data_IF_427629315955
#
_entry.id   IF_427629315955
#
_cell.length_a   1.000
_cell.length_b   1.000
_cell.length_c   1.000
_cell.angle_alpha   90.00
_cell.angle_beta   90.00
_cell.angle_gamma   90.00
#
_symmetry.space_group_name_H-M   'P 1'
#
loop_
_entity.id
_entity.type
_entity.pdbx_description
1 polymer ?
#
# COMPACT_ATOMS: atom_id res chain seq x y z
N UNK A 1 9.41 -37.76 2.04
CA UNK A 1 8.69 -36.43 1.93
C UNK A 1 10.03 -35.48 2.03
N UNK A 2 10.51 -34.91 0.93
CA UNK A 2 11.25 -33.68 0.61
C UNK A 2 10.55 -32.96 1.32
N UNK A 3 11.45 -32.05 2.50
CA UNK A 3 10.95 -31.06 3.48
C UNK A 3 11.52 -30.27 2.30
N UNK A 4 10.48 -29.48 1.34
CA UNK A 4 10.86 -28.26 0.68
C UNK A 4 11.22 -27.00 1.64
N UNK A 5 12.45 -26.77 1.52
CA UNK A 5 12.78 -25.77 2.67
C UNK A 5 12.99 -24.46 1.66
N UNK A 6 11.59 -24.14 1.62
CA UNK A 6 11.40 -22.37 1.21
C UNK A 6 12.92 -21.84 1.52
N UNK A 7 13.43 -21.75 0.86
CA UNK A 7 14.86 -20.65 0.82
C UNK A 7 14.25 -19.48 0.34
N UNK A 8 14.52 -18.35 1.04
CA UNK A 8 14.52 -17.03 1.02
C UNK A 8 15.53 -16.29 0.45
N UNK A 9 16.00 -15.56 -0.52
CA UNK A 9 17.31 -14.13 -0.05
C UNK A 9 17.67 -13.52 0.88
N UNK A 10 18.29 -12.53 0.37
CA UNK A 10 18.93 -11.61 1.74
C UNK A 10 17.47 -11.04 1.92
N UNK A 11 17.53 -10.29 3.22
CA UNK A 11 16.61 -9.58 3.97
C UNK A 11 16.51 -7.80 3.45
N UNK A 12 15.58 -7.23 3.47
CA UNK A 12 15.66 -5.79 3.06
C UNK A 12 16.85 -5.10 4.45
N UNK A 13 17.27 -5.59 5.41
CA UNK A 13 18.10 -5.33 6.13
C UNK A 13 19.62 -5.76 5.60
N UNK A 14 19.59 -6.50 5.26
CA UNK A 14 20.91 -7.26 4.60
C UNK A 14 21.27 -6.42 3.03
N UNK A 15 20.01 -6.28 2.56
CA UNK A 15 20.11 -5.16 0.83
C UNK A 15 20.54 -4.01 1.12
N UNK A 16 20.17 -3.27 2.70
CA UNK A 16 20.74 -2.20 2.79
C UNK A 16 21.72 -1.78 3.33
N UNK A 17 22.56 -3.01 4.07
CA UNK A 17 24.14 -2.99 4.67
C UNK A 17 24.77 -3.32 3.35
N UNK A 18 24.33 -3.68 2.05
CA UNK A 18 24.90 -3.84 0.87
C UNK A 18 25.07 -3.11 0.51
N UNK A 19 24.09 -2.52 -0.47
CA UNK A 19 23.97 -1.26 -0.89
C UNK A 19 23.52 -0.08 -0.50
N UNK A 20 23.86 0.36 0.62
CA UNK A 20 23.29 1.43 1.64
C UNK A 20 22.36 1.96 1.21
N UNK A 21 22.07 3.26 0.79
CA UNK A 21 20.66 3.78 0.53
C UNK A 21 20.27 3.71 -1.18
N UNK A 22 18.82 2.97 -1.03
CA UNK A 22 18.63 2.67 -2.08
C UNK A 22 18.02 3.88 -2.85
N UNK A 23 17.67 3.94 -4.46
CA UNK A 23 17.13 4.83 -5.27
C UNK A 23 15.73 5.05 -4.48
N UNK A 24 15.27 6.24 -4.93
CA UNK A 24 13.59 6.60 -4.64
C UNK A 24 12.82 5.46 -5.78
N UNK A 25 13.07 4.85 -6.61
CA UNK A 25 12.07 4.27 -7.81
C UNK A 25 12.26 2.28 -6.42
N UNK A 26 13.78 2.46 -6.15
CA UNK A 26 13.23 0.87 -5.23
C UNK A 26 12.81 1.19 -4.07
N UNK A 27 12.55 2.67 -3.70
CA UNK A 27 12.13 2.84 -2.08
C UNK A 27 10.88 2.49 -2.24
N UNK A 28 10.00 3.55 -3.47
CA UNK A 28 8.98 3.49 -3.68
C UNK A 28 8.43 1.98 -3.90
N UNK A 29 8.93 1.25 -4.73
CA UNK A 29 8.38 -0.18 -5.01
C UNK A 29 8.84 -1.01 -3.62
N UNK A 30 9.08 -0.91 -2.98
CA UNK A 30 9.71 -1.66 -1.38
C UNK A 30 8.53 -1.31 -1.03
N UNK A 31 8.41 0.01 -0.71
CA UNK A 31 6.88 0.37 0.12
C UNK A 31 5.79 -0.02 -0.48
N UNK A 32 5.36 -0.34 -1.30
CA UNK A 32 4.15 -0.65 -2.19
C UNK A 32 4.13 -2.79 -1.95
N UNK A 33 5.45 -3.25 -2.02
CA UNK A 33 5.46 -4.96 -2.26
C UNK A 33 5.40 -4.90 -0.65
N UNK A 34 5.92 -4.36 0.25
CA UNK A 34 5.92 -4.69 1.96
C UNK A 34 4.19 -4.53 2.02
N UNK A 35 3.44 -3.38 1.53
CA UNK A 35 2.23 -2.74 2.32
C UNK A 35 1.40 -4.20 1.53
N UNK A 36 1.44 -4.80 0.66
CA UNK A 36 0.72 -6.05 -0.10
C UNK A 36 0.89 -7.17 0.83
N UNK A 37 1.94 -7.51 1.30
CA UNK A 37 2.48 -8.73 1.96
C UNK A 37 1.51 -8.11 3.59
N UNK A 38 1.27 -7.14 3.96
CA UNK A 38 0.95 -6.89 5.30
C UNK A 38 -0.80 -6.97 4.84
N UNK A 39 -1.48 -6.58 3.86
CA UNK A 39 -2.66 -6.89 3.26
C UNK A 39 -3.26 -8.58 3.18
N UNK A 40 -2.01 -9.44 2.62
CA UNK A 40 -2.31 -10.57 2.92
C UNK A 40 -2.32 -11.26 3.88
N UNK A 41 -1.54 -10.91 4.92
CA UNK A 41 -1.59 -11.49 6.45
C UNK A 41 -3.15 -10.96 7.02
N UNK A 42 -3.39 -9.95 6.90
CA UNK A 42 -4.61 -9.38 7.64
C UNK A 42 -6.05 -10.20 6.74
N UNK A 43 -5.69 -10.23 5.53
CA UNK A 43 -6.81 -11.14 5.09
C UNK A 43 -7.35 -11.96 5.34
N UNK A 44 -5.91 -13.30 5.36
CA UNK A 44 -6.29 -14.44 6.25
C UNK A 44 -6.26 -14.42 7.86
N UNK A 45 -6.57 -13.08 8.47
CA UNK A 45 -7.08 -12.86 9.74
C UNK A 45 -6.03 -12.79 10.90
N UNK A 46 -4.42 -12.98 10.63
CA UNK A 46 -3.50 -12.33 11.42
C UNK A 46 -2.80 -10.55 11.39
N UNK A 47 -2.55 -10.49 12.60
CA UNK A 47 -1.61 -9.43 12.52
C UNK A 47 -0.03 -10.31 12.73
N UNK A 48 0.45 -9.17 12.17
CA UNK A 48 2.01 -9.59 12.26
C UNK A 48 2.95 -9.41 13.63
N UNK A 49 2.42 -7.98 13.91
CA UNK A 49 2.75 -7.38 15.27
C UNK A 49 4.66 -7.33 15.36
N UNK A 50 5.44 -7.34 14.30
CA UNK A 50 6.62 -7.31 13.92
C UNK A 50 7.33 -6.52 12.86
N UNK A 51 6.70 -5.72 12.37
CA UNK A 51 6.90 -5.20 11.13
C UNK A 51 8.30 -4.46 11.34
N UNK A 52 9.26 -4.94 10.28
CA UNK A 52 10.31 -4.18 10.16
C UNK A 52 11.22 -4.56 8.63
N UNK A 53 12.58 -3.71 8.65
CA UNK A 53 13.23 -4.53 7.41
C UNK A 53 13.75 -5.86 7.60
N UNK A 54 14.24 -6.45 8.44
CA UNK A 54 14.66 -7.62 8.63
C UNK A 54 13.35 -9.13 8.80
N UNK A 55 12.66 -8.30 8.48
CA UNK A 55 10.99 -9.84 8.14
C UNK A 55 10.55 -9.47 6.85
N UNK A 56 11.54 -9.41 5.84
CA UNK A 56 11.47 -8.83 4.87
C UNK A 56 12.39 -9.43 3.80
N UNK A 57 12.28 -10.56 2.96
CA UNK A 57 13.21 -11.26 2.20
C UNK A 57 13.06 -11.05 0.50
N UNK A 58 13.95 -11.03 -0.27
CA UNK A 58 13.29 -11.42 -1.35
C UNK A 58 13.81 -12.40 -2.15
N UNK A 59 13.12 -13.48 -3.18
CA UNK A 59 13.08 -14.58 -3.17
C UNK A 59 14.47 -14.94 -4.10
N UNK A 60 14.48 -15.69 -4.78
CA UNK A 60 16.29 -16.04 -5.24
C UNK A 60 15.79 -16.40 -7.01
N UNK A 61 16.78 -16.27 -7.64
CA UNK A 61 16.51 -16.14 -9.43
C UNK A 61 15.65 -15.04 -9.74
N UNK A 62 14.73 -15.95 -10.53
CA UNK A 62 13.78 -15.13 -10.86
C UNK A 62 12.88 -14.55 -10.16
N UNK A 63 12.93 -14.95 -8.92
CA UNK A 63 11.89 -13.80 -7.52
C UNK A 63 12.38 -12.92 -7.04
N UNK A 64 13.81 -12.39 -7.56
CA UNK A 64 14.34 -11.69 -6.81
C UNK A 64 13.92 -10.06 -6.80
N UNK A 65 12.56 -10.11 -7.79
CA UNK A 65 11.99 -8.43 -7.76
C UNK A 65 10.95 -8.89 -6.86
N UNK A 66 10.47 -10.14 -6.16
CA UNK A 66 9.41 -10.36 -5.38
C UNK A 66 9.61 -10.31 -3.66
N UNK A 67 8.51 -9.64 -3.28
CA UNK A 67 8.87 -9.65 -1.74
C UNK A 67 8.67 -10.67 -1.33
N UNK A 68 9.18 -11.25 0.37
CA UNK A 68 8.23 -12.32 1.01
C UNK A 68 8.44 -11.90 2.72
N UNK A 69 7.16 -12.09 3.15
CA UNK A 69 7.03 -11.70 4.31
C UNK A 69 7.35 -12.72 5.37
N UNK A 70 8.26 -13.03 6.26
CA UNK A 70 8.24 -13.98 7.46
C UNK A 70 7.98 -13.36 8.59
N UNK A 71 8.64 -14.45 9.58
CA UNK A 71 8.99 -14.17 11.40
C UNK A 71 7.61 -14.16 12.02
N UNK A 72 6.58 -15.03 11.89
CA UNK A 72 5.28 -14.61 12.43
C UNK A 72 5.46 -15.28 13.88
N UNK A 73 6.33 -15.41 14.95
CA UNK A 73 6.69 -15.58 15.65
C UNK A 73 5.80 -14.69 16.92
N UNK A 74 5.80 -13.56 16.25
CA UNK A 74 4.59 -12.49 17.35
C UNK A 74 3.07 -12.30 16.72
N UNK A 75 3.32 -13.51 15.60
CA UNK A 75 1.94 -13.16 15.09
C UNK A 75 0.78 -13.44 16.05
N UNK A 76 -0.76 -12.51 15.30
CA UNK A 76 -1.94 -13.00 16.29
C UNK A 76 -2.86 -13.21 15.37
N UNK A 77 -3.57 -13.93 15.56
CA UNK A 77 -5.15 -13.77 15.07
C UNK A 77 -6.30 -13.48 15.78
N UNK A 78 -6.79 -12.19 14.75
CA UNK A 78 -7.18 -11.02 15.27
C UNK A 78 -8.99 -11.44 15.02
N UNK A 79 -9.13 -12.22 14.33
CA UNK A 79 -10.64 -12.83 13.90
C UNK A 79 -10.68 -14.25 14.80
N UNK A 80 -12.19 -14.20 14.97
CA UNK A 80 -12.60 -15.49 15.76
C UNK A 80 -11.87 -16.91 14.85
N UNK A 81 -12.27 -16.77 13.79
CA UNK A 81 -12.25 -17.78 12.76
C UNK A 81 -12.01 -17.49 11.52
N UNK A 82 -11.46 -17.91 10.59
CA UNK A 82 -11.26 -17.61 9.00
C UNK A 82 -12.83 -17.05 8.14
N UNK A 83 -13.29 -17.77 8.52
CA UNK A 83 -14.75 -17.59 7.76
C UNK A 83 -15.60 -16.35 8.17
N UNK A 84 -15.04 -16.19 9.63
CA UNK A 84 -16.07 -15.23 10.61
C UNK A 84 -15.45 -13.45 10.28
N UNK A 85 -16.42 -12.68 10.29
CA UNK A 85 -16.04 -11.30 10.19
C UNK A 85 -16.26 -11.09 11.64
N UNK A 86 -16.43 -11.95 12.98
CA UNK A 86 -16.31 -11.19 14.15
C UNK A 86 -14.63 -11.58 14.37
N UNK A 87 -14.88 -10.20 15.34
CA UNK A 87 -13.21 -9.90 15.76
C UNK A 87 -12.84 -10.42 17.00
N UNK A 88 -11.96 -11.00 17.50
CA UNK A 88 -11.58 -11.39 18.79
C UNK A 88 -11.62 -10.08 20.01
N UNK A 89 -12.24 -10.04 21.09
CA UNK A 89 -11.83 -9.33 22.13
C UNK A 89 -10.70 -8.70 22.33
N UNK A 90 -10.74 -7.22 22.56
CA UNK A 90 -9.26 -6.68 22.80
C UNK A 90 -9.00 -6.78 24.53
N UNK A 91 -7.79 -7.37 24.79
CA UNK A 91 -7.02 -7.46 25.98
C UNK A 91 -6.92 -6.36 26.93
N UNK A 92 -6.88 -6.36 27.84
CA UNK A 92 -6.54 -4.77 28.60
C UNK A 92 -5.28 -4.87 28.68
N UNK A 93 -4.42 -6.07 28.50
CA UNK A 93 -2.83 -5.69 28.89
C UNK A 93 -2.50 -6.69 27.76
N UNK A 94 -1.45 -6.40 27.39
CA UNK A 94 -0.39 -7.07 26.62
C UNK A 94 0.99 -6.98 26.92
N UNK A 95 1.66 -7.86 26.55
CA UNK A 95 3.13 -7.33 26.86
C UNK A 95 3.98 -6.83 25.66
N UNK A 96 5.34 -5.82 26.09
CA UNK A 96 5.57 -4.92 25.18
C UNK A 96 6.67 -5.96 24.49
N UNK A 97 5.99 -6.34 23.39
CA UNK A 97 7.07 -7.12 22.47
C UNK A 97 7.10 -6.41 21.14
N UNK A 98 8.41 -6.84 20.36
CA UNK A 98 8.48 -6.86 18.76
C UNK A 98 10.24 -5.73 18.89
N UNK A 99 10.31 -4.91 17.76
CA UNK A 99 11.40 -3.97 17.86
C UNK A 99 11.67 -2.78 17.90
N UNK A 100 11.70 -2.26 18.96
CA UNK A 100 12.02 -0.88 19.48
C UNK A 100 11.58 0.16 18.19
N UNK A 101 12.85 0.38 17.61
CA UNK A 101 12.63 1.41 16.27
C UNK A 101 10.84 1.36 15.52
N UNK A 102 10.61 0.30 15.21
CA UNK A 102 9.38 0.39 14.69
C UNK A 102 8.00 -0.32 15.31
N UNK A 103 8.12 -0.39 15.73
CA UNK A 103 6.49 -0.61 17.31
C UNK A 103 5.96 0.69 17.17
N UNK A 104 4.98 -0.07 17.17
CA UNK A 104 3.67 1.28 17.25
C UNK A 104 3.53 1.52 18.23
N UNK A 105 2.91 2.89 18.56
CA UNK A 105 2.77 3.54 19.84
C UNK A 105 1.79 2.85 20.74
N UNK A 106 0.70 1.71 20.24
CA UNK A 106 -0.38 0.92 20.92
C UNK A 106 0.79 -0.21 21.83
N UNK A 107 1.66 -0.58 20.71
CA UNK A 107 2.75 -1.38 21.29
C UNK A 107 3.61 -0.92 23.23
N UNK A 108 3.94 0.00 22.34
CA UNK A 108 4.90 1.12 23.69
C UNK A 108 3.97 1.09 24.99
N UNK A 109 2.39 1.27 24.33
CA UNK A 109 1.37 1.62 25.85
C UNK A 109 1.34 -0.17 26.23
N UNK A 110 1.32 -1.18 25.88
CA UNK A 110 1.03 -2.54 26.10
C UNK A 110 -0.04 -2.32 25.95
N UNK A 111 -1.19 -1.87 24.90
CA UNK A 111 -2.17 -2.17 24.52
C UNK A 111 -2.33 -3.40 23.22
N UNK A 112 -3.48 -3.78 23.17
CA UNK A 112 -4.08 -4.37 21.89
C UNK A 112 -3.25 -4.41 20.80
N UNK A 113 -2.95 -4.67 19.78
CA UNK A 113 -2.36 -4.69 18.73
C UNK A 113 -3.84 -4.96 17.41
N UNK A 114 -3.91 -4.05 16.96
CA UNK A 114 -4.61 -4.38 15.67
C UNK A 114 -3.80 -3.99 14.06
N UNK A 115 -4.55 -4.06 13.22
CA UNK A 115 -4.18 -4.06 11.86
C UNK A 115 -3.13 -2.55 12.17
N UNK A 116 -4.14 -1.35 12.46
CA UNK A 116 -2.94 0.25 12.37
C UNK A 116 -2.10 -0.04 12.53
N UNK A 117 -1.83 -0.80 13.52
CA UNK A 117 -0.48 -1.15 14.69
C UNK A 117 0.39 -1.66 13.62
N UNK A 118 0.46 -2.84 12.66
CA UNK A 118 1.39 -3.16 11.35
C UNK A 118 1.09 -1.80 10.61
N UNK A 119 0.22 -1.36 10.13
CA UNK A 119 0.47 0.09 9.15
C UNK A 119 1.60 1.26 9.81
N UNK A 120 1.06 1.48 11.11
CA UNK A 120 1.98 2.17 12.33
C UNK A 120 3.29 1.82 12.05
N UNK A 121 3.89 0.44 11.88
CA UNK A 121 5.36 0.27 12.34
C UNK A 121 5.63 -0.09 10.82
N UNK A 122 5.10 -0.40 9.73
CA UNK A 122 5.19 -0.10 8.48
C UNK A 122 5.93 1.78 7.76
N UNK A 123 4.88 2.46 8.32
CA UNK A 123 5.42 3.96 8.38
C UNK A 123 6.33 4.69 8.54
N UNK A 124 7.20 4.07 9.53
CA UNK A 124 8.01 4.35 10.35
C UNK A 124 9.43 3.74 9.48
N UNK A 125 8.92 1.96 8.64
CA UNK A 125 10.04 1.80 7.90
C UNK A 125 10.25 2.52 6.46
N UNK A 126 8.94 2.55 6.01
CA UNK A 126 9.38 3.54 4.72
C UNK A 126 9.79 5.31 4.94
N UNK A 127 9.23 5.21 6.50
CA UNK A 127 10.08 7.06 6.62
C UNK A 127 11.97 6.53 6.77
N UNK A 128 12.08 5.93 7.26
CA UNK A 128 13.46 5.66 7.25
C UNK A 128 13.66 5.39 6.05
N UNK A 129 13.16 4.38 4.90
CA UNK A 129 13.74 3.99 3.72
C UNK A 129 13.72 5.56 2.35
N UNK A 130 13.45 6.39 2.94
CA UNK A 130 13.32 7.68 2.35
C UNK A 130 14.46 8.79 2.67
N UNK A 131 14.64 8.57 4.40
CA UNK A 131 15.47 9.82 4.58
C UNK A 131 17.23 9.29 4.48
N UNK A 132 17.58 9.93 3.55
CA UNK A 132 19.16 9.87 2.98
C UNK A 132 20.16 10.50 3.77
N UNK A 133 20.06 11.57 4.08
CA UNK A 133 21.28 11.99 4.79
C UNK A 133 21.05 12.07 6.14
N UNK A 134 19.65 11.69 6.95
CA UNK A 134 18.91 11.35 8.17
C UNK A 134 18.55 10.56 8.99
N UNK A 135 17.90 10.25 9.94
CA UNK A 135 17.46 9.16 10.54
C UNK A 135 15.97 9.12 11.23
N UNK A 136 15.58 8.46 11.74
CA UNK A 136 14.53 8.38 12.42
C UNK A 136 14.72 9.12 13.70
N UNK A 137 14.06 10.26 14.25
CA UNK A 137 14.59 10.79 15.36
C UNK A 137 14.66 9.78 16.61
N UNK A 138 14.16 8.96 16.62
CA UNK A 138 14.50 7.72 17.89
C UNK A 138 15.57 6.76 17.08
N UNK A 139 16.30 6.40 16.11
CA UNK A 139 16.82 5.67 16.01
C UNK A 139 17.86 4.79 17.13
N UNK A 140 18.83 5.39 17.52
CA UNK A 140 19.33 4.31 18.48
C UNK A 140 18.75 5.14 20.22
N UNK A 141 17.83 5.15 19.91
CA UNK A 141 17.15 5.63 21.59
C UNK A 141 16.35 4.12 22.09
N UNK A 142 16.71 3.55 23.20
CA UNK A 142 16.63 2.18 23.47
C UNK A 142 15.67 2.56 24.77
N UNK A 143 14.84 3.53 24.95
CA UNK A 143 14.09 3.82 26.40
C UNK A 143 12.75 4.04 25.54
N UNK A 144 11.89 2.88 25.81
CA UNK A 144 10.84 2.98 25.34
C UNK A 144 9.50 4.03 25.67
N UNK A 145 10.42 4.83 26.84
CA UNK A 145 9.53 5.87 26.92
C UNK A 145 9.42 7.27 26.05
N UNK A 146 10.99 7.36 26.05
CA UNK A 146 11.28 8.54 25.34
C UNK A 146 11.11 8.05 23.56
N UNK A 147 11.14 7.02 23.33
CA UNK A 147 11.03 6.30 21.98
C UNK A 147 9.43 6.75 21.68
N UNK A 148 8.35 6.78 22.61
CA UNK A 148 7.16 6.47 22.66
C UNK A 148 7.10 7.93 22.32
N UNK A 149 7.37 8.71 23.29
CA UNK A 149 7.35 10.56 23.68
C UNK A 149 7.77 10.99 21.99
N UNK A 150 9.07 10.36 21.54
CA UNK A 150 8.78 10.98 20.03
C UNK A 150 8.29 10.61 18.63
N UNK A 151 7.43 9.22 18.97
CA UNK A 151 6.44 8.28 18.53
C UNK A 151 5.21 9.25 17.94
N UNK A 152 4.80 9.89 19.75
CA UNK A 152 3.42 10.88 19.92
C UNK A 152 3.88 12.22 18.83
N UNK A 153 4.79 12.63 19.39
CA UNK A 153 5.08 14.05 18.19
C UNK A 153 4.92 13.46 17.37
N UNK A 154 5.85 12.94 16.30
CA UNK A 154 6.04 12.31 14.95
C UNK A 154 4.62 12.19 14.68
N UNK A 155 3.46 11.08 15.04
CA UNK A 155 2.25 11.17 14.67
C UNK A 155 1.54 12.15 14.98
N UNK A 156 1.43 13.14 15.96
CA UNK A 156 0.76 14.56 15.64
C UNK A 156 0.93 15.47 14.65
N UNK A 157 2.50 16.15 14.38
CA UNK A 157 2.66 17.33 13.39
C UNK A 157 3.58 17.18 12.86
N UNK A 158 4.90 16.07 14.01
CA UNK A 158 6.35 16.54 13.71
C UNK A 158 6.66 15.66 12.45
N UNK A 159 5.63 15.06 11.75
CA UNK A 159 6.10 14.54 10.53
C UNK A 159 5.82 15.23 9.42
N UNK A 160 5.92 16.58 9.58
CA UNK A 160 5.42 17.26 8.25
C UNK A 160 6.66 17.92 8.12
N UNK A 161 7.54 17.71 9.55
CA UNK A 161 9.21 18.37 9.30
C UNK A 161 10.01 17.69 8.49
N UNK A 162 9.77 16.22 9.07
CA UNK A 162 10.58 14.95 8.68
C UNK A 162 10.77 14.34 7.16
N UNK A 163 8.72 14.08 6.26
CA UNK A 163 8.64 14.88 5.32
C UNK A 163 9.28 15.07 4.32
N UNK A 164 9.69 16.84 4.94
CA UNK A 164 10.06 17.83 3.98
C UNK A 164 11.97 17.29 3.63
N UNK A 165 12.36 16.32 4.67
CA UNK A 165 13.61 15.63 4.30
C UNK A 165 14.05 14.10 3.60
N UNK A 166 12.73 13.94 3.32
CA UNK A 166 12.10 12.70 3.06
C UNK A 166 12.44 12.61 0.84
N UNK A 167 13.26 12.44 0.86
CA UNK A 167 13.40 12.54 -0.90
C UNK A 167 12.47 11.78 -1.57
N UNK A 168 11.43 12.35 -2.43
CA UNK A 168 10.46 11.27 -3.27
C UNK A 168 9.63 10.64 -2.16
N UNK A 169 9.20 11.10 -1.23
CA UNK A 169 8.19 10.44 -0.18
C UNK A 169 7.00 11.05 -1.06
N UNK A 170 5.93 10.26 -1.63
CA UNK A 170 4.78 10.80 -2.05
C UNK A 170 3.60 11.37 -1.08
N UNK A 171 3.29 12.79 -1.45
CA UNK A 171 2.53 13.66 -0.78
C UNK A 171 1.25 13.46 0.14
N UNK A 172 0.72 11.96 -0.73
CA UNK A 172 -0.11 11.39 -0.29
C UNK A 172 -0.35 10.42 1.22
N UNK A 173 1.05 10.27 1.48
CA UNK A 173 1.68 9.39 2.35
C UNK A 173 1.19 10.20 4.07
N UNK A 174 1.40 11.90 3.70
CA UNK A 174 0.05 12.34 4.62
C UNK A 174 -1.04 12.20 5.37
N UNK A 175 -1.99 11.91 4.34
CA UNK A 175 -3.37 11.42 4.34
C UNK A 175 -3.09 9.99 5.13
N UNK A 176 -1.98 9.09 4.79
CA UNK A 176 -1.98 7.66 5.53
C UNK A 176 -1.81 8.37 7.04
N UNK A 177 -1.02 9.11 7.73
CA UNK A 177 -0.37 9.46 8.99
C UNK A 177 -2.04 9.98 9.73
N UNK A 178 -2.67 10.70 9.31
CA UNK A 178 -4.27 11.47 9.56
C UNK A 178 -4.88 9.74 9.47
N UNK A 179 -4.92 8.72 8.92
CA UNK A 179 -6.17 7.69 8.90
C UNK A 179 -5.70 6.68 9.62
N UNK A 180 -4.16 6.65 9.90
CA UNK A 180 -3.47 5.83 11.23
C UNK A 180 -3.95 6.18 12.56
N UNK A 181 -4.11 7.45 12.44
CA UNK A 181 -4.63 7.78 14.13
C UNK A 181 -6.18 8.21 14.08
N UNK A 182 -7.03 7.65 13.27
CA UNK A 182 -8.29 7.96 13.35
C UNK A 182 -8.94 6.12 13.35
N UNK A 183 -7.86 5.48 12.95
CA UNK A 183 -8.57 3.94 12.67
C UNK A 183 -8.48 3.44 14.15
N UNK A 184 -9.74 3.00 14.49
CA UNK A 184 -10.45 1.91 15.60
C UNK A 184 -9.72 0.64 15.55
N UNK A 185 -9.81 -0.18 16.15
CA UNK A 185 -9.35 -1.85 16.39
C UNK A 185 -9.80 -2.83 15.26
N UNK A 186 -11.26 -2.21 14.93
CA UNK A 186 -11.52 -3.15 14.42
C UNK A 186 -12.04 -2.74 12.90
N UNK A 187 -11.67 -1.18 12.72
CA UNK A 187 -11.39 -0.37 11.38
C UNK A 187 -10.44 -1.42 10.36
N UNK A 188 -11.28 -1.79 8.97
CA UNK A 188 -10.54 -1.67 7.97
C UNK A 188 -10.00 -0.98 7.27
N UNK A 189 -8.26 -1.05 6.84
CA UNK A 189 -7.76 -0.06 6.02
C UNK A 189 -8.08 -0.49 4.86
N UNK A 190 -8.06 0.67 3.90
CA UNK A 190 -8.40 0.84 2.65
C UNK A 190 -6.54 0.82 2.13
N UNK A 191 -6.77 -0.52 2.22
CA UNK A 191 -5.00 -0.96 1.54
C UNK A 191 -4.93 -0.49 -0.49
N UNK A 192 -5.93 -0.48 -0.54
CA UNK A 192 -5.81 0.07 -2.71
C UNK A 192 -5.41 1.69 -2.25
N UNK A 193 -6.35 2.06 -1.60
CA UNK A 193 -6.03 3.71 -1.18
C UNK A 193 -4.12 3.78 -0.84
N UNK A 194 -3.75 2.98 -0.43
CA UNK A 194 -2.14 3.30 0.47
C UNK A 194 -2.01 2.48 -0.71
N UNK A 195 -1.84 1.32 -1.37
CA UNK A 195 -1.02 0.87 -2.79
C UNK A 195 -1.01 1.73 -3.14
N UNK A 196 -2.05 2.51 -4.06
CA UNK A 196 -2.54 3.81 -5.05
C UNK A 196 -1.67 4.89 -4.71
N UNK A 197 -1.22 5.28 -3.83
CA UNK A 197 -0.18 6.46 -2.63
C UNK A 197 0.76 5.96 -4.04
N UNK A 198 1.67 5.09 -3.79
CA UNK A 198 2.90 4.18 -4.49
C UNK A 198 2.82 3.91 -5.63
N UNK A 199 1.75 3.63 -5.95
CA UNK A 199 2.25 3.21 -7.56
C UNK A 199 1.68 4.25 -8.68
N UNK A 200 0.99 5.30 -8.54
CA UNK A 200 1.03 6.88 -9.03
C UNK A 200 2.27 7.54 -8.79
N UNK A 201 3.06 7.29 -7.42
CA UNK A 201 4.31 8.45 -7.33
C UNK A 201 5.42 7.18 -8.33
N UNK A 202 5.35 6.06 -8.82
CA UNK A 202 5.72 5.54 -9.21
C UNK A 202 5.72 5.29 -10.86
N UNK A 203 4.42 5.55 -11.32
CA UNK A 203 3.88 6.15 -12.45
C UNK A 203 4.56 7.49 -13.36
N UNK A 204 4.14 8.18 -12.13
CA UNK A 204 4.73 10.07 -12.16
C UNK A 204 6.18 10.46 -12.17
N UNK A 205 6.53 9.13 -11.45
CA UNK A 205 8.42 9.26 -11.80
C UNK A 205 8.81 8.80 -12.64
N UNK A 206 8.11 8.17 -13.77
CA UNK A 206 8.60 7.03 -14.93
C UNK A 206 9.30 5.98 -14.56
N UNK A 207 9.22 5.84 -13.24
CA UNK A 207 10.30 4.19 -12.77
C UNK A 207 9.60 2.70 -12.60
N UNK A 208 8.24 3.06 -13.34
CA UNK A 208 8.34 1.43 -14.29
C UNK A 208 9.11 0.29 -14.71
N UNK A 209 9.54 0.79 -15.95
CA UNK A 209 10.95 -0.14 -16.19
C UNK A 209 12.39 -0.22 -15.43
N UNK A 210 12.27 1.07 -14.19
CA UNK A 210 13.64 0.74 -13.70
C UNK A 210 14.02 0.07 -12.43
N UNK A 211 14.92 -1.10 -12.85
CA UNK A 211 15.16 -1.88 -12.42
C UNK A 211 15.38 -1.84 -10.52
N UNK A 212 15.18 -2.55 -9.42
CA UNK A 212 15.29 -2.33 -8.23
C UNK A 212 16.88 -2.31 -8.31
N UNK A 213 17.69 -1.75 -7.45
CA UNK A 213 18.88 -1.23 -7.20
C UNK A 213 19.75 -3.14 -7.09
N UNK A 214 19.45 -4.11 -6.31
CA UNK A 214 20.25 -5.32 -6.38
C UNK A 214 20.26 -5.84 -7.63
N UNK A 215 19.04 -5.46 -8.73
CA UNK A 215 19.20 -6.56 -10.10
C UNK A 215 19.62 -5.34 -10.89
N UNK A 216 20.62 -4.42 -10.93
CA UNK A 216 20.85 -3.40 -11.49
C UNK A 216 22.19 -4.14 -11.88
N UNK A 217 23.01 -4.13 -13.26
CA UNK A 217 24.11 -4.82 -13.78
C UNK A 217 24.10 -6.02 -13.92
N UNK A 218 23.20 -7.09 -13.87
CA UNK A 218 22.84 -8.41 -13.47
C UNK A 218 22.22 -8.77 -15.21
N UNK A 219 22.71 -7.84 -16.16
CA UNK A 219 22.32 -8.47 -17.50
C UNK A 219 22.39 -9.58 -18.05
N UNK A 220 23.83 -10.32 -17.77
CA UNK A 220 23.81 -11.51 -18.64
C UNK A 220 22.93 -12.83 -17.70
N UNK A 221 22.70 -12.82 -16.75
CA UNK A 221 22.38 -13.73 -15.91
C UNK A 221 20.82 -13.95 -15.69
N UNK A 222 19.95 -12.44 -16.05
CA UNK A 222 18.54 -13.05 -16.06
C UNK A 222 18.25 -13.35 -17.04
N UNK A 223 18.52 -12.77 -18.47
CA UNK A 223 18.63 -13.17 -19.54
C UNK A 223 18.40 -14.69 -19.95
N UNK A 224 19.35 -15.78 -19.33
CA UNK A 224 19.52 -16.87 -19.13
C UNK A 224 18.27 -17.82 -18.37
N UNK A 225 17.77 -16.86 -17.42
CA UNK A 225 17.35 -17.01 -16.65
C UNK A 225 15.61 -16.93 -16.76
N UNK A 226 15.05 -16.53 -17.78
CA UNK A 226 13.22 -16.14 -18.39
C UNK A 226 13.00 -15.36 -17.65
N UNK A 227 13.35 -14.32 -17.08
CA UNK A 227 12.90 -13.83 -15.37
C UNK A 227 12.41 -12.60 -15.97
N UNK A 228 10.93 -12.76 -15.86
CA UNK A 228 9.76 -11.31 -16.00
C UNK A 228 9.92 -9.70 -15.28
N UNK A 229 10.05 -9.21 -15.95
CA UNK A 229 9.96 -7.73 -15.35
C UNK A 229 8.89 -7.58 -14.00
N UNK A 230 9.36 -6.67 -13.45
CA UNK A 230 8.24 -6.34 -12.19
C UNK A 230 6.57 -6.59 -12.61
N UNK A 231 6.60 -7.67 -11.47
CA UNK A 231 4.63 -8.03 -11.14
C UNK A 231 3.95 -6.92 -10.52
N UNK A 232 4.94 -5.68 -10.44
CA UNK A 232 3.52 -4.19 -9.46
C UNK A 232 3.13 -3.91 -10.35
N UNK A 233 3.09 -3.79 -11.60
CA UNK A 233 2.19 -3.47 -12.78
C UNK A 233 1.27 -4.05 -13.82
N UNK A 234 1.64 -5.48 -13.81
CA UNK A 234 1.30 -6.64 -15.07
C UNK A 234 -0.47 -6.96 -14.20
N UNK A 235 -0.66 -6.51 -12.62
CA UNK A 235 -1.64 -6.53 -12.10
C UNK A 235 -3.37 -5.78 -12.92
N UNK A 236 -2.58 -5.07 -13.81
CA UNK A 236 -3.36 -3.96 -14.74
C UNK A 236 -4.81 -4.86 -15.25
N UNK A 237 -4.78 -6.13 -15.61
CA UNK A 237 -5.51 -6.50 -16.56
C UNK A 237 -6.52 -7.32 -16.11
N UNK A 238 -6.70 -7.98 -14.63
CA UNK A 238 -8.01 -8.57 -14.53
C UNK A 238 -9.28 -7.72 -14.14
N UNK A 239 -8.89 -7.05 -12.79
CA UNK A 239 -9.61 -6.21 -12.35
C UNK A 239 -10.45 -5.06 -12.67
N UNK A 240 -9.24 -4.44 -13.31
CA UNK A 240 -9.81 -3.12 -14.47
C UNK A 240 -10.77 -3.65 -15.67
N UNK A 241 -10.35 -5.06 -16.31
CA UNK A 241 -11.06 -5.63 -17.19
C UNK A 241 -12.97 -6.29 -16.59
N UNK A 242 -12.39 -6.37 -15.42
CA UNK A 242 -13.73 -7.05 -14.51
C UNK A 242 -14.76 -5.70 -14.64
N UNK A 243 -14.29 -4.81 -13.88
CA UNK A 243 -15.32 -3.42 -13.44
C UNK A 243 -15.62 -2.64 -14.67
N UNK A 244 -14.36 -2.93 -15.91
CA UNK A 244 -15.36 -2.41 -17.15
C UNK A 244 -15.97 -2.86 -18.00
N UNK A 245 -16.10 -4.24 -17.93
CA UNK A 245 -17.09 -5.56 -18.32
C UNK A 245 -18.05 -5.45 -17.53
N UNK A 246 -18.38 -5.03 -15.68
CA UNK A 246 -19.45 -4.87 -15.03
C UNK A 246 -20.40 -3.85 -15.29
N UNK A 247 -19.30 -2.84 -15.62
CA UNK A 247 -20.03 -1.56 -16.12
C UNK A 247 -20.51 -1.29 -17.51
N UNK A 248 -20.15 -2.36 -18.73
CA UNK A 248 -20.65 -1.92 -19.81
C UNK A 248 -22.13 -3.27 -19.45
N UNK A 249 -21.76 -4.27 -18.90
CA UNK A 249 -22.88 -4.98 -19.08
C UNK A 249 -24.11 -4.51 -17.99
N UNK A 250 -23.38 -3.48 -17.04
CA UNK A 250 -24.94 -2.45 -16.10
C UNK A 250 -25.29 -2.13 -17.66
N UNK A 251 -24.69 -1.19 -18.16
CA UNK A 251 -25.27 -0.15 -19.47
C UNK A 251 -25.78 -0.96 -20.42
N UNK A 252 -25.62 -2.19 -20.58
CA UNK A 252 -26.29 -2.97 -21.68
C UNK A 252 -27.64 -3.16 -21.37
N UNK A 253 -27.65 -3.68 -19.75
CA UNK A 253 -28.81 -4.25 -19.12
C UNK A 253 -29.61 -3.03 -19.16
N UNK A 254 -29.44 -1.82 -18.68
CA UNK A 254 -30.31 -0.61 -18.87
C UNK A 254 -30.89 -0.18 -20.42
N UNK A 255 -29.91 -0.51 -21.34
CA UNK A 255 -30.17 -0.21 -22.83
C UNK A 255 -31.28 -1.10 -22.73
N UNK A 256 -31.71 -2.63 -22.94
CA UNK A 256 -32.28 -3.60 -23.00
C UNK A 256 -33.60 -3.26 -22.14
N UNK A 257 -33.76 -2.64 -21.03
CA UNK A 257 -34.60 -3.03 -20.04
C UNK A 257 -35.54 -1.44 -20.73
N UNK A 258 -34.55 -0.08 -21.24
CA UNK A 258 -35.45 0.44 -21.83
C UNK A 258 -35.67 0.28 -23.36
N UNK A 259 -35.30 -0.29 -24.09
CA UNK A 259 -35.67 -0.94 -25.40
C UNK A 259 -37.20 -1.72 -25.49
N UNK A 260 -37.23 -2.69 -23.55
CA UNK A 260 -38.18 -3.35 -23.27
C UNK A 260 -39.59 -2.59 -23.39
N UNK A 261 -39.30 -1.82 -22.92
CA UNK A 261 -40.56 -0.66 -22.36
C UNK A 261 -41.42 -0.33 -23.99
N UNK A 262 -42.89 -1.09 -23.44
CA UNK A 262 -43.59 -0.95 -24.55
C UNK A 262 -43.99 0.63 -24.91
N UNK A 263 -43.57 0.96 -26.47
CA UNK A 263 -44.27 2.53 -26.25
C UNK A 263 -45.32 2.56 -26.62
N UNK A 264 -46.35 3.23 -25.14
CA UNK A 264 -47.69 3.34 -25.49
C UNK A 264 -47.90 4.60 -26.80
N UNK A 265 -49.08 4.78 -27.48
CA UNK A 265 -49.55 5.30 -28.74
C UNK A 265 -49.42 6.89 -28.62
N UNK A 266 -48.74 7.67 -27.72
CA UNK A 266 -48.79 9.10 -27.39
C UNK A 266 -47.54 9.98 -27.59
N UNK A 267 -46.49 8.76 -28.32
CA UNK A 267 -45.28 9.45 -28.50
C UNK A 267 -45.14 9.55 -30.24
N UNK A 268 -45.67 9.27 -31.35
CA UNK A 268 -45.76 9.87 -32.45
C UNK A 268 -46.50 11.09 -32.84
N UNK A 269 -45.91 12.36 -32.30
CA UNK A 269 -46.44 13.38 -32.58
C UNK A 269 -45.08 14.43 -31.67
N UNK A 270 -44.26 14.65 -32.65
CA UNK A 270 -43.28 15.95 -32.69
C UNK A 270 -41.77 15.48 -33.53
N UNK A 271 -42.08 15.61 -34.70
CA UNK A 271 -40.66 15.95 -35.69
C UNK A 271 -40.89 16.96 -36.12
N UNK A 272 -40.06 17.37 -36.92
CA UNK A 272 -39.95 19.51 -37.34
C UNK A 272 -39.86 20.35 -36.15
N UNK A 273 -39.05 20.85 -35.20
CA UNK A 273 -38.87 22.39 -36.26
C UNK A 273 -37.19 22.67 -35.48
N UNK A 274 -36.43 22.55 -36.55
CA UNK A 274 -35.33 23.72 -36.52
C UNK A 274 -35.19 25.05 -36.24
N UNK A 275 -34.78 25.88 -35.44
CA UNK A 275 -34.28 27.31 -35.30
C UNK A 275 -33.39 27.15 -36.72
N UNK A 276 -33.39 28.33 -37.63
CA UNK A 276 -32.45 29.13 -38.76
C UNK A 276 -31.85 29.96 -37.76
N UNK A 277 -30.52 30.46 -38.16
CA UNK A 277 -29.53 31.34 -37.70
C UNK A 277 -30.09 32.31 -38.35
N UNK A 278 -29.91 33.81 -37.82
CA UNK A 278 -30.16 34.93 -38.05
C UNK A 278 -29.33 35.99 -37.39
N UNK A 279 -28.10 36.44 -37.78
CA UNK A 279 -27.36 37.13 -37.39
C UNK A 279 -27.62 38.92 -37.31
N UNK A 280 -26.76 39.50 -36.18
CA UNK A 280 -26.71 40.63 -35.63
C UNK A 280 -26.26 41.60 -36.98
N UNK A 281 -27.85 42.26 -36.74
CA UNK A 281 -27.93 43.77 -37.24
C UNK A 281 -27.92 45.22 -36.80
N UNK A 282 -27.33 46.49 -36.99
CA UNK A 282 -27.17 47.23 -35.73
C UNK A 282 -28.29 48.42 -35.37
N UNK A 283 -27.92 49.01 -34.20
CA UNK A 283 -28.24 50.40 -33.71
C UNK A 283 -29.26 51.12 -33.53
N UNK A 284 -29.42 52.16 -33.12
CA UNK A 284 -30.33 53.38 -32.62
C UNK A 284 -31.34 52.61 -32.07
N UNK A 285 -32.49 53.78 -30.67
CA UNK A 285 -31.48 54.87 -29.96
C UNK A 285 -31.24 54.85 -28.52
#
# INVERSE_FOLDING_TARGET
>A
MSKNNLQFGETISDLRDRFGEFSTSTNLKLSYLAIECIEQIHKVGFIHRDIKPAVYAIGLGAERSQLFLFGFGLARRYKTDKNTKVFRKKRSKVHQMGNIRYMSRSSHKSLERSRKDDLESWLYMIVEFFLTTSSLPWEDEKNHKIVLQKKEAFMDKDYLKIFKKCKGMPAGVNTLVRQINSFQYDTVPDYHLIKNIFRNAIVSGNYKSEKLDWLKGEEDEMVRAGACESKIFDVKSEREKEASQRSQKSIRREKKEYDLVPKTDDQQRSVFMMPSASGPACMSE
#
